data_IF_087016792392
#
_entry.id   IF_087016792392
#
_cell.length_a   1.000
_cell.length_b   1.000
_cell.length_c   1.000
_cell.angle_alpha   90.00
_cell.angle_beta   90.00
_cell.angle_gamma   90.00
#
_symmetry.space_group_name_H-M   'P 1'
#
loop_
_entity.id
_entity.type
_entity.pdbx_description
1 polymer ?
#
# COMPACT_ATOMS: atom_id res chain seq x y z
N UNK A 1 -7.95 -0.75 15.31
CA UNK A 1 -7.73 -0.14 13.51
C UNK A 1 -8.07 -0.98 12.60
N UNK A 2 -8.85 -1.41 11.12
CA UNK A 2 -8.14 -1.90 10.24
C UNK A 2 -7.79 -1.17 8.99
N UNK A 3 -6.92 -1.57 8.40
CA UNK A 3 -6.16 -0.96 6.89
C UNK A 3 -6.34 -2.12 6.11
N UNK A 4 -6.35 -1.58 5.03
CA UNK A 4 -6.29 -2.76 3.47
C UNK A 4 -5.03 -1.81 2.75
N UNK A 5 -4.36 -3.19 2.00
CA UNK A 5 -3.19 -2.75 1.04
C UNK A 5 -3.41 -3.82 0.04
N UNK A 6 -3.17 -2.84 -1.30
CA UNK A 6 -3.10 -3.98 -2.76
C UNK A 6 -1.53 -3.54 -2.73
N UNK A 7 -0.93 -5.28 -3.48
CA UNK A 7 0.47 -4.85 -4.08
C UNK A 7 0.68 -5.88 -4.46
N UNK A 8 1.61 -5.87 -5.75
CA UNK A 8 2.06 -7.03 -6.97
C UNK A 8 2.67 -8.12 -5.96
N UNK A 9 1.77 -9.42 -5.98
CA UNK A 9 2.17 -10.65 -5.32
C UNK A 9 3.69 -11.14 -5.53
N UNK A 10 4.40 -10.59 -7.08
CA UNK A 10 5.70 -10.87 -7.13
C UNK A 10 6.78 -10.69 -6.44
N UNK A 11 6.21 -9.25 -4.92
CA UNK A 11 7.58 -9.46 -3.88
C UNK A 11 6.59 -9.59 -2.89
N UNK A 12 7.17 -9.36 -1.79
CA UNK A 12 6.54 -9.66 -0.11
C UNK A 12 5.76 -8.57 -0.20
N UNK A 13 4.19 -8.58 0.06
CA UNK A 13 3.24 -7.98 0.15
C UNK A 13 3.47 -6.66 1.46
N UNK A 14 3.47 -7.10 2.59
CA UNK A 14 3.56 -6.66 3.54
C UNK A 14 5.20 -6.05 3.86
N UNK A 15 5.71 -5.34 3.07
CA UNK A 15 6.88 -5.01 3.13
C UNK A 15 7.12 -3.71 2.13
N UNK A 16 8.02 -2.91 3.14
CA UNK A 16 8.41 -1.64 2.18
C UNK A 16 9.57 -0.95 1.22
N UNK A 17 10.31 -2.35 0.77
CA UNK A 17 11.30 -2.12 -0.18
C UNK A 17 11.08 -1.15 -1.62
N UNK A 18 9.74 -1.46 -1.58
CA UNK A 18 9.29 -0.87 -2.81
C UNK A 18 9.40 0.70 -3.05
N UNK A 19 8.51 1.19 -2.13
CA UNK A 19 8.33 2.57 -1.34
C UNK A 19 9.87 3.16 -1.23
N UNK A 20 10.62 2.22 -0.31
CA UNK A 20 12.01 2.80 0.05
C UNK A 20 12.85 3.10 -1.59
N UNK A 21 12.78 2.41 -2.54
CA UNK A 21 13.54 2.20 -3.42
C UNK A 21 12.87 3.58 -4.32
N UNK A 22 12.16 3.62 -5.18
CA UNK A 22 11.52 4.14 -5.52
C UNK A 22 10.89 5.86 -5.20
N UNK A 23 10.39 5.87 -4.25
CA UNK A 23 9.75 6.99 -3.12
C UNK A 23 8.25 7.21 -3.64
N UNK A 24 7.48 8.14 -3.04
CA UNK A 24 6.01 8.07 -3.26
C UNK A 24 5.74 9.13 -2.94
N UNK A 25 4.30 9.31 -2.91
CA UNK A 25 3.40 10.75 -2.40
C UNK A 25 3.99 11.24 -1.66
N UNK A 26 4.31 10.28 -0.37
CA UNK A 26 4.21 10.59 1.02
C UNK A 26 6.06 9.93 1.49
N UNK A 27 6.72 9.66 0.42
CA UNK A 27 8.29 9.04 1.18
C UNK A 27 9.31 9.58 -0.40
N UNK A 28 10.42 9.81 0.38
CA UNK A 28 11.28 10.08 -0.89
C UNK A 28 12.12 9.02 -0.81
N UNK A 29 13.01 8.56 -2.05
CA UNK A 29 13.65 7.71 -1.84
C UNK A 29 14.47 7.33 -0.73
N UNK A 30 15.07 6.09 -0.02
CA UNK A 30 15.63 5.68 0.90
C UNK A 30 14.93 5.80 2.18
N UNK A 31 13.40 5.98 2.06
CA UNK A 31 12.72 5.74 3.35
C UNK A 31 11.65 4.91 3.10
N UNK A 32 11.63 3.43 4.20
CA UNK A 32 10.60 2.89 4.01
C UNK A 32 9.05 3.17 4.48
N UNK A 33 8.01 2.77 3.67
CA UNK A 33 6.96 2.97 4.01
C UNK A 33 5.88 1.85 3.46
N UNK A 34 5.04 1.34 4.37
CA UNK A 34 3.53 0.50 3.56
C UNK A 34 2.52 1.73 3.22
N UNK A 35 2.41 1.62 2.01
CA UNK A 35 0.93 2.74 1.32
C UNK A 35 -0.59 1.63 2.35
N UNK A 36 -1.35 2.11 2.68
CA UNK A 36 -2.86 1.03 2.57
C UNK A 36 -3.67 2.21 2.91
N UNK A 37 -5.24 1.61 3.06
CA UNK A 37 -6.31 2.38 3.07
C UNK A 37 -7.29 2.09 4.27
N UNK A 38 -8.12 2.87 4.75
CA UNK A 38 -8.95 2.44 5.77
C UNK A 38 -9.86 1.61 5.34
N UNK A 39 -10.06 1.72 3.79
CA UNK A 39 -11.05 0.90 2.58
C UNK A 39 -10.02 -0.04 1.95
N UNK A 40 -10.79 -1.33 1.51
CA UNK A 40 -10.46 -1.98 0.27
C UNK A 40 -10.78 -1.20 -0.98
N UNK A 41 -12.00 -1.01 -1.09
CA UNK A 41 -12.05 0.37 -2.13
C UNK A 41 -10.95 1.60 -2.41
N UNK A 42 -10.83 2.17 -0.92
CA UNK A 42 -9.83 3.22 -1.42
C UNK A 42 -8.33 2.79 -1.65
N UNK A 43 -8.01 1.29 -0.97
CA UNK A 43 -6.66 0.76 -1.77
C UNK A 43 -7.07 0.42 -3.42
N UNK A 44 -8.07 -0.15 -4.00
CA UNK A 44 -8.33 -0.52 -5.05
C UNK A 44 -8.32 0.54 -6.02
N UNK A 45 -8.60 2.04 -5.68
CA UNK A 45 -8.82 3.23 -6.24
C UNK A 45 -7.42 3.54 -7.23
N UNK A 46 -6.44 3.65 -5.09
CA UNK A 46 -5.52 3.73 -5.82
C UNK A 46 -4.51 3.22 -7.03
N UNK A 47 -4.76 2.05 -7.09
CA UNK A 47 -3.89 0.73 -7.46
C UNK A 47 -4.54 1.29 -9.46
N UNK A 48 -6.33 1.30 -9.12
CA UNK A 48 -6.91 1.62 -10.69
C UNK A 48 -6.52 2.96 -11.12
N UNK A 49 -6.16 4.13 -10.57
CA UNK A 49 -5.95 5.43 -10.71
C UNK A 49 -3.92 5.52 -11.24
N UNK A 50 -3.73 4.77 -10.58
CA UNK A 50 -2.10 5.28 -10.73
C UNK A 50 -1.22 3.98 -11.85
N UNK A 51 -2.23 2.94 -12.24
CA UNK A 51 -1.98 1.98 -13.53
C UNK A 51 -1.84 2.17 -14.29
N UNK A 52 -2.44 3.54 -15.25
CA UNK A 52 -2.44 3.96 -16.35
C UNK A 52 -2.89 2.84 -16.94
N UNK A 53 -3.50 1.73 -16.29
CA UNK A 53 -4.24 0.12 -17.19
C UNK A 53 -5.67 0.76 -16.86
N UNK A 54 -7.11 0.14 -17.91
CA UNK A 54 -8.34 0.41 -17.74
C UNK A 54 -8.89 -1.14 -16.54
N UNK A 55 -7.33 -1.09 -15.90
CA UNK A 55 -8.03 -2.87 -15.19
C UNK A 55 -6.47 -2.51 -14.54
N UNK A 56 -7.20 -3.48 -13.11
CA UNK A 56 -5.78 -4.09 -12.55
C UNK A 56 -5.04 -4.86 -12.63
N UNK A 57 -4.02 -5.12 -12.61
CA UNK A 57 -3.23 -5.84 -12.96
C UNK A 57 -3.58 -7.14 -12.49
N UNK A 58 -3.13 -8.25 -13.20
CA UNK A 58 -3.46 -9.56 -12.66
C UNK A 58 -2.49 -10.29 -11.92
N UNK A 59 -1.34 -9.63 -11.25
CA UNK A 59 -0.68 -10.20 -10.06
C UNK A 59 -0.72 -9.07 -8.58
N UNK A 60 -2.05 -8.96 -8.62
CA UNK A 60 -2.46 -7.66 -7.65
C UNK A 60 -2.71 -8.80 -6.89
N UNK A 61 -2.51 -8.77 -5.06
CA UNK A 61 -3.33 -9.48 -4.27
C UNK A 61 -3.05 -8.46 -2.70
N UNK A 62 -4.13 -8.45 -1.85
CA UNK A 62 -4.55 -8.03 -1.04
C UNK A 62 -3.79 -8.27 0.56
N UNK A 63 -3.88 -7.41 1.56
CA UNK A 63 -3.63 -7.78 2.32
C UNK A 63 -4.36 -6.70 3.50
N UNK A 64 -5.30 -7.47 4.63
CA UNK A 64 -6.02 -6.56 5.41
C UNK A 64 -4.49 -6.74 6.90
N UNK A 65 -4.65 -5.52 7.29
CA UNK A 65 -3.83 -4.69 8.20
C UNK A 65 -4.76 -4.95 9.37
N UNK A 66 -4.28 -5.45 10.64
CA UNK A 66 -4.93 -5.02 11.64
C UNK A 66 -3.92 -3.93 12.74
N UNK A 67 -4.62 -3.18 12.75
CA UNK A 67 -3.60 -1.70 13.42
C UNK A 67 -3.71 -1.53 15.18
N UNK A 68 -3.15 -2.19 15.77
CA UNK A 68 -3.50 -1.82 17.48
C UNK A 68 -3.80 -0.22 18.06
N UNK A 69 -4.93 -0.09 18.45
CA UNK A 69 -5.35 0.69 18.72
C UNK A 69 -4.12 1.48 20.09
N UNK A 70 -3.43 1.14 20.46
CA UNK A 70 -2.42 1.29 21.21
C UNK A 70 -0.97 1.97 20.67
N UNK A 71 -1.27 1.92 19.69
CA UNK A 71 -0.08 2.52 18.77
C UNK A 71 0.30 3.64 18.79
N UNK A 72 1.33 4.72 18.67
CA UNK A 72 1.47 5.92 18.63
C UNK A 72 0.84 6.37 17.15
N UNK A 73 0.32 7.27 16.97
CA UNK A 73 0.21 7.78 15.89
C UNK A 73 1.25 9.12 15.35
N UNK A 74 1.64 9.30 14.47
CA UNK A 74 2.45 10.49 13.95
C UNK A 74 1.60 11.64 13.31
N UNK A 75 1.40 12.45 14.10
CA UNK A 75 0.21 13.84 13.04
C UNK A 75 1.33 15.00 12.38
#
# INVERSE_FOLDING_TARGET
MRAFRIADRRFPIFDGTGPRLVGGRWNSPGRSLIYASETYSGAMLEILAHSNLNRAPRTQAYLEIVIPEDIAVER
#
